data_IF_435327531571
#
_entry.id   IF_435327531571
#
_cell.length_a   1.000
_cell.length_b   1.000
_cell.length_c   1.000
_cell.angle_alpha   90.00
_cell.angle_beta   90.00
_cell.angle_gamma   90.00
#
_symmetry.space_group_name_H-M   'P 1'
#
loop_
_entity.id
_entity.type
_entity.pdbx_description
1 polymer ?
#
# COMPACT_ATOMS: atom_id res chain seq x y z
N UNK A 1 -10.35 19.01 -61.83
CA UNK A 1 -9.28 18.83 -60.75
C UNK A 1 -9.22 19.27 -59.95
N UNK A 2 -8.91 17.93 -59.00
CA UNK A 2 -8.93 17.97 -57.12
C UNK A 2 -8.16 19.36 -56.65
N UNK A 3 -9.07 20.16 -56.12
CA UNK A 3 -8.09 21.00 -54.88
C UNK A 3 -7.67 21.28 -53.37
N UNK A 4 -6.63 20.88 -53.15
CA UNK A 4 -6.61 19.99 -51.78
C UNK A 4 -7.49 20.89 -50.41
N UNK A 5 -8.16 20.53 -49.76
CA UNK A 5 -8.70 20.56 -48.30
C UNK A 5 -7.46 20.31 -47.07
N UNK A 6 -6.57 21.69 -46.50
CA UNK A 6 -5.75 21.54 -45.51
C UNK A 6 -6.42 20.82 -44.44
N UNK A 7 -6.31 19.27 -44.04
CA UNK A 7 -6.31 18.62 -42.64
C UNK A 7 -5.91 19.37 -41.54
N UNK A 8 -6.03 20.26 -41.14
CA UNK A 8 -5.31 20.71 -39.84
C UNK A 8 -5.70 19.48 -38.69
N UNK A 9 -3.97 19.09 -37.98
CA UNK A 9 -4.30 17.90 -37.66
C UNK A 9 -4.66 18.58 -35.77
N UNK A 10 -5.51 18.94 -34.89
CA UNK A 10 -5.24 19.47 -33.55
C UNK A 10 -5.01 18.31 -33.23
N UNK A 11 -4.01 18.82 -32.45
CA UNK A 11 -3.03 18.01 -31.26
C UNK A 11 -3.70 18.30 -30.09
N UNK A 12 -4.50 17.36 -29.18
CA UNK A 12 -4.94 17.90 -28.14
C UNK A 12 -4.00 17.09 -27.08
N UNK A 13 -3.54 18.00 -26.54
CA UNK A 13 -2.44 17.71 -25.46
C UNK A 13 -3.49 17.67 -24.43
N UNK A 14 -3.55 16.10 -23.88
CA UNK A 14 -3.77 16.15 -22.23
C UNK A 14 -2.90 16.53 -21.49
N UNK A 15 -3.14 17.85 -20.56
CA UNK A 15 -3.00 17.80 -19.55
C UNK A 15 -3.21 16.52 -18.22
N UNK A 16 -3.06 15.68 -18.24
CA UNK A 16 -2.95 14.81 -17.08
C UNK A 16 -2.96 15.56 -15.29
N UNK A 17 -3.82 16.55 -15.33
CA UNK A 17 -4.48 16.67 -13.66
C UNK A 17 -3.38 15.70 -12.98
N UNK A 18 -2.37 16.66 -12.55
CA UNK A 18 -2.20 15.98 -10.74
C UNK A 18 -2.89 15.36 -9.96
N UNK A 19 -3.03 14.44 -9.89
CA UNK A 19 -4.01 13.55 -9.00
C UNK A 19 -3.28 12.88 -7.86
N UNK A 20 -3.42 13.05 -6.28
CA UNK A 20 -2.62 12.55 -5.11
C UNK A 20 -2.61 11.08 -5.60
N UNK A 21 -1.60 10.48 -5.07
CA UNK A 21 -1.30 8.84 -5.22
C UNK A 21 -2.83 8.37 -4.10
N UNK A 22 -3.06 6.95 -4.86
CA UNK A 22 -3.72 6.13 -3.93
C UNK A 22 -3.14 5.38 -3.04
N UNK A 23 -3.60 5.23 -1.21
CA UNK A 23 -2.80 4.67 -0.72
C UNK A 23 -3.39 3.11 -0.21
N UNK A 24 -2.42 2.50 -0.52
CA UNK A 24 -2.95 0.95 -0.12
C UNK A 24 -2.51 0.54 1.86
N UNK A 25 -3.64 0.22 2.79
CA UNK A 25 -3.37 -0.05 3.98
C UNK A 25 -3.41 -1.58 3.99
N UNK A 26 -2.20 -2.64 4.14
CA UNK A 26 -2.39 -3.44 4.24
C UNK A 26 -1.52 -3.95 5.70
N UNK A 27 -2.55 -5.10 6.70
CA UNK A 27 -1.78 -5.68 7.73
C UNK A 27 -0.52 -6.55 7.44
N UNK A 28 0.65 -6.66 8.41
CA UNK A 28 1.13 -8.08 8.09
C UNK A 28 0.82 -9.59 8.18
N UNK A 29 1.54 -10.42 7.12
CA UNK A 29 1.09 -11.27 7.28
C UNK A 29 0.96 -12.08 8.76
N UNK A 30 0.80 -13.76 8.56
CA UNK A 30 0.54 -14.29 9.63
C UNK A 30 1.52 -14.50 10.47
N UNK A 31 1.65 -14.44 11.72
CA UNK A 31 2.30 -14.41 12.80
C UNK A 31 2.06 -16.07 13.54
N UNK A 32 3.35 -16.15 14.22
CA UNK A 32 3.79 -17.88 15.14
C UNK A 32 2.19 -17.58 15.91
N UNK A 33 1.65 -18.66 16.47
CA UNK A 33 0.55 -18.79 17.15
C UNK A 33 0.75 -18.65 18.60
N UNK A 34 2.13 -18.78 19.11
CA UNK A 34 2.34 -18.76 20.52
C UNK A 34 2.79 -16.94 20.84
N UNK A 35 2.77 -15.62 19.67
CA UNK A 35 3.33 -14.61 19.50
C UNK A 35 4.64 -14.38 19.42
N UNK A 36 5.25 -15.28 18.68
CA UNK A 36 6.65 -15.25 18.58
C UNK A 36 7.17 -14.05 17.22
N UNK A 37 8.32 -13.86 17.28
CA UNK A 37 9.10 -12.74 16.28
C UNK A 37 8.41 -13.23 15.13
N UNK A 38 8.52 -12.67 14.07
CA UNK A 38 8.69 -12.46 12.75
C UNK A 38 7.10 -13.28 12.18
N UNK A 39 7.13 -13.59 10.86
CA UNK A 39 6.07 -14.37 10.24
C UNK A 39 6.16 -15.71 10.68
N UNK A 40 5.14 -16.75 10.18
CA UNK A 40 4.46 -17.95 10.27
C UNK A 40 5.29 -18.57 8.75
N UNK A 41 5.05 -19.72 8.78
CA UNK A 41 5.33 -20.46 7.00
C UNK A 41 4.16 -19.48 6.37
N UNK A 42 3.32 -19.61 6.86
CA UNK A 42 1.91 -18.73 6.29
C UNK A 42 2.05 -17.78 5.65
N UNK A 43 2.67 -16.53 6.89
CA UNK A 43 2.70 -15.36 6.45
C UNK A 43 3.79 -15.14 5.49
N UNK A 44 4.97 -16.29 5.63
CA UNK A 44 6.05 -16.02 4.47
C UNK A 44 5.10 -16.56 3.15
N UNK A 45 4.44 -17.31 2.80
CA UNK A 45 3.85 -17.52 1.71
C UNK A 45 3.09 -16.33 1.14
N UNK A 46 2.41 -15.42 2.42
CA UNK A 46 1.79 -14.49 1.74
C UNK A 46 2.94 -13.27 1.11
N UNK A 47 3.85 -13.26 2.05
CA UNK A 47 4.62 -12.12 1.81
C UNK A 47 4.85 -12.38 0.04
N UNK A 48 5.20 -13.80 -0.54
CA UNK A 48 5.86 -14.25 -1.72
C UNK A 48 4.44 -13.73 -2.38
N UNK A 49 3.12 -13.98 -2.10
CA UNK A 49 2.01 -14.05 -2.99
C UNK A 49 1.95 -12.49 -3.14
N UNK A 50 2.31 -11.37 -2.54
CA UNK A 50 2.00 -9.75 -2.45
C UNK A 50 3.13 -9.73 -3.80
N UNK A 51 3.72 -10.64 -4.00
CA UNK A 51 4.95 -10.14 -5.30
C UNK A 51 3.81 -10.13 -6.36
N UNK A 52 2.92 -10.98 -6.59
CA UNK A 52 1.94 -11.04 -8.05
C UNK A 52 0.95 -10.14 -7.77
N UNK A 53 0.40 -9.69 -6.45
CA UNK A 53 -0.37 -8.85 -5.95
C UNK A 53 -0.39 -7.38 -6.60
N UNK A 54 1.04 -7.13 -6.24
CA UNK A 54 1.29 -5.40 -6.14
C UNK A 54 2.40 -5.22 -6.96
N UNK A 55 2.67 -6.63 -7.83
CA UNK A 55 3.92 -6.50 -8.62
C UNK A 55 3.81 -5.36 -9.93
N UNK A 56 4.79 -5.12 -10.37
CA UNK A 56 5.10 -4.40 -11.70
C UNK A 56 4.21 -4.67 -12.87
N UNK A 57 3.61 -5.60 -13.04
CA UNK A 57 2.45 -5.72 -13.64
C UNK A 57 1.37 -5.84 -13.37
N UNK A 58 0.96 -5.59 -12.35
CA UNK A 58 -0.30 -5.40 -11.37
C UNK A 58 -1.12 -3.44 -11.90
N UNK A 59 -2.20 -3.41 -11.53
CA UNK A 59 -2.95 -2.22 -11.70
C UNK A 59 -3.04 -1.31 -10.60
N UNK A 60 -2.05 -1.80 -9.57
CA UNK A 60 -1.52 -1.06 -8.31
C UNK A 60 -0.84 -0.13 -8.77
N UNK A 61 0.06 -0.32 -9.59
CA UNK A 61 1.26 0.96 -10.00
C UNK A 61 2.40 1.45 -8.21
N UNK A 62 2.71 0.64 -7.59
CA UNK A 62 3.58 0.83 -6.20
C UNK A 62 4.54 1.45 -6.83
N UNK A 63 4.84 2.53 -6.53
CA UNK A 63 6.09 3.08 -6.36
C UNK A 63 6.93 3.83 -5.32
N UNK A 64 5.96 3.24 -3.72
CA UNK A 64 6.58 3.50 -2.72
C UNK A 64 6.38 2.78 -1.85
N UNK A 65 6.94 1.75 -0.63
CA UNK A 65 6.27 1.27 0.49
C UNK A 65 6.89 1.59 1.88
N UNK A 66 5.85 1.40 2.41
CA UNK A 66 6.11 1.76 3.97
C UNK A 66 5.55 0.60 4.80
N UNK A 67 6.84 0.30 6.14
CA UNK A 67 6.27 -0.16 6.95
C UNK A 67 6.65 0.06 8.07
N UNK A 68 6.22 -0.34 9.62
CA UNK A 68 6.48 0.29 10.74
C UNK A 68 7.93 -0.10 10.98
N UNK A 69 8.24 0.93 11.94
CA UNK A 69 9.69 0.82 12.14
C UNK A 69 10.32 -0.81 13.35
N UNK A 70 10.71 -1.53 12.47
CA UNK A 70 11.10 -2.96 13.49
C UNK A 70 12.17 -2.50 14.74
N UNK A 71 11.70 -3.81 15.74
CA UNK A 71 13.22 -3.76 16.81
C UNK A 71 14.30 -4.51 16.56
N UNK A 72 15.06 -3.69 17.32
CA UNK A 72 16.29 -4.38 17.06
C UNK A 72 16.69 -5.79 17.78
N UNK A 73 15.50 -6.39 18.35
CA UNK A 73 15.02 -7.80 19.41
C UNK A 73 14.05 -8.52 18.48
N UNK A 74 13.78 -8.29 17.17
CA UNK A 74 12.86 -9.25 16.31
C UNK A 74 11.62 -8.52 16.45
N UNK A 75 10.86 -7.41 17.04
CA UNK A 75 9.55 -7.41 17.58
C UNK A 75 9.80 -6.18 16.17
N UNK A 76 7.86 -5.99 15.99
CA UNK A 76 7.57 -5.69 14.95
C UNK A 76 8.46 -5.15 13.70
N UNK A 77 9.06 -6.99 13.67
CA UNK A 77 9.23 -6.66 11.93
C UNK A 77 8.46 -6.88 10.98
N UNK A 78 7.56 -8.13 11.46
CA UNK A 78 6.37 -8.43 10.38
C UNK A 78 6.13 -7.40 9.52
N UNK A 79 5.70 -6.07 9.71
CA UNK A 79 5.23 -5.67 8.65
C UNK A 79 6.40 -5.56 7.43
N UNK A 80 7.39 -5.12 7.78
CA UNK A 80 8.80 -5.30 7.07
C UNK A 80 8.99 -6.67 6.22
N UNK A 81 9.23 -7.69 7.37
CA UNK A 81 9.36 -8.75 6.25
C UNK A 81 7.96 -9.52 5.52
N UNK A 82 6.93 -8.82 5.66
CA UNK A 82 5.38 -8.74 4.38
C UNK A 82 6.14 -8.14 3.24
N UNK A 83 6.21 -6.70 2.85
CA UNK A 83 6.32 -6.45 1.94
C UNK A 83 8.44 -6.14 1.40
N UNK A 84 8.88 -6.45 2.16
CA UNK A 84 10.09 -6.52 1.73
C UNK A 84 10.38 -7.57 0.66
N UNK A 85 9.96 -8.47 0.23
CA UNK A 85 10.07 -9.38 -1.01
C UNK A 85 9.55 -8.98 -2.21
N UNK A 86 8.75 -8.09 -2.21
CA UNK A 86 7.99 -7.36 -2.93
C UNK A 86 8.39 -6.18 -3.04
N UNK A 87 9.23 -5.35 -2.24
CA UNK A 87 9.80 -4.25 -2.33
C UNK A 87 11.16 -4.58 -3.39
N UNK A 88 11.63 -5.29 -2.87
CA UNK A 88 13.23 -6.20 -3.62
C UNK A 88 12.45 -6.27 -4.94
N UNK A 89 11.71 -6.86 -5.48
CA UNK A 89 10.92 -7.27 -7.10
C UNK A 89 10.92 -5.97 -8.16
N UNK A 90 10.32 -4.81 -6.89
CA UNK A 90 9.97 -3.44 -7.78
C UNK A 90 11.31 -2.53 -7.66
N UNK A 91 12.84 -2.70 -7.21
CA UNK A 91 13.73 -1.99 -7.06
C UNK A 91 13.43 -0.74 -6.21
N UNK A 92 12.69 -1.12 -5.13
CA UNK A 92 12.44 -0.24 -4.24
C UNK A 92 12.88 -0.29 -2.87
N UNK A 93 13.08 0.35 -1.97
CA UNK A 93 13.69 0.09 -0.33
C UNK A 93 12.20 0.38 0.49
N UNK A 94 12.03 -0.33 1.32
CA UNK A 94 10.52 -0.05 2.30
C UNK A 94 11.25 1.28 3.05
N UNK A 95 10.62 1.95 3.52
CA UNK A 95 10.40 3.28 4.77
C UNK A 95 9.87 2.48 5.66
N UNK A 96 11.11 2.50 7.01
CA UNK A 96 11.01 2.13 7.97
C UNK A 96 10.70 3.31 9.03
N UNK A 97 10.70 4.13 8.32
CA UNK A 97 11.03 5.57 9.24
C UNK A 97 10.23 6.61 10.08
N UNK A 98 9.21 5.70 10.34
CA UNK A 98 7.97 6.01 11.35
C UNK A 98 7.73 4.90 12.48
N UNK A 99 7.41 4.80 13.49
CA UNK A 99 7.03 3.95 14.62
C UNK A 99 5.63 3.46 14.84
N UNK A 100 5.29 2.74 15.10
CA UNK A 100 4.00 1.78 15.22
C UNK A 100 3.07 2.61 15.50
N UNK A 101 3.07 3.90 16.28
CA UNK A 101 2.44 4.29 17.48
C UNK A 101 2.37 5.89 16.41
N UNK A 102 2.90 6.35 15.59
CA UNK A 102 3.07 7.66 14.99
C UNK A 102 2.73 7.70 13.94
N UNK A 103 1.28 7.75 13.91
CA UNK A 103 0.24 7.76 12.20
C UNK A 103 0.68 9.03 11.64
N UNK A 104 0.86 10.25 12.97
CA UNK A 104 1.12 11.66 12.00
C UNK A 104 2.59 11.21 10.95
N UNK A 105 3.43 10.76 11.58
CA UNK A 105 4.46 10.38 10.79
C UNK A 105 4.28 9.88 9.37
N UNK A 106 3.29 9.22 9.53
CA UNK A 106 2.93 8.46 8.15
C UNK A 106 2.22 9.04 7.02
N UNK A 107 1.01 10.29 7.41
CA UNK A 107 0.78 11.33 7.13
C UNK A 107 1.81 12.28 6.36
N UNK A 108 2.38 12.65 7.34
CA UNK A 108 3.77 13.42 6.83
C UNK A 108 4.32 12.81 5.71
N UNK A 109 4.78 12.06 5.67
CA UNK A 109 5.64 11.07 4.49
C UNK A 109 4.44 11.25 2.84
N UNK A 110 3.37 10.50 3.79
CA UNK A 110 2.48 10.94 2.03
C UNK A 110 1.77 12.17 2.05
N UNK A 111 1.85 13.22 2.61
CA UNK A 111 1.57 14.72 2.30
C UNK A 111 3.19 15.28 1.57
N UNK A 112 4.06 14.48 1.48
CA UNK A 112 5.50 14.89 0.91
C UNK A 112 5.82 14.26 0.41
N UNK A 113 4.64 13.08 -0.31
CA UNK A 113 4.87 12.28 -1.70
C UNK A 113 4.94 13.02 -2.69
N UNK A 114 5.71 13.41 -3.71
CA UNK A 114 5.65 14.07 -4.68
C UNK A 114 4.78 13.07 -5.84
N UNK A 115 3.68 12.32 -6.14
CA UNK A 115 3.57 11.47 -6.82
C UNK A 115 2.83 12.05 -8.16
N UNK A 116 3.91 12.73 -8.93
CA UNK A 116 2.99 13.15 -10.43
C UNK A 116 2.81 11.90 -10.50
N UNK A 117 1.69 11.69 -10.78
CA UNK A 117 1.21 10.95 -11.98
C UNK A 117 0.66 9.33 -11.70
N UNK A 118 0.41 8.00 -12.20
CA UNK A 118 -0.25 7.26 -12.48
C UNK A 118 0.06 6.44 -10.90
N UNK A 119 1.27 6.88 -9.98
CA UNK A 119 2.02 5.80 -9.08
C UNK A 119 1.23 6.37 -7.86
N UNK A 120 1.30 4.85 -6.93
CA UNK A 120 1.03 4.49 -5.60
C UNK A 120 1.91 4.07 -4.52
N UNK A 121 1.06 4.54 -3.02
CA UNK A 121 1.64 4.04 -1.85
C UNK A 121 1.34 2.88 -1.44
N UNK A 122 1.87 1.55 -0.81
CA UNK A 122 1.83 0.51 -0.29
C UNK A 122 2.06 0.76 1.41
N UNK A 123 1.43 0.55 1.94
CA UNK A 123 1.85 0.64 3.84
C UNK A 123 1.16 -0.28 4.30
N UNK A 124 2.09 -1.24 4.55
CA UNK A 124 1.78 -2.37 6.22
C UNK A 124 2.30 -2.19 7.20
N UNK A 125 1.52 -2.49 8.29
CA UNK A 125 1.30 -2.09 9.71
C UNK A 125 0.66 -3.37 10.23
N UNK A 126 1.01 -3.05 11.76
CA UNK A 126 0.24 -4.01 12.63
C UNK A 126 -1.49 -3.24 12.71
N UNK A 127 -1.93 -4.25 12.78
CA UNK A 127 -3.81 -4.07 12.28
C UNK A 127 -4.10 -2.77 13.62
N UNK A 128 -4.15 -3.11 15.04
CA UNK A 128 -4.49 -2.38 15.82
C UNK A 128 -4.02 -0.84 15.66
N UNK A 129 -3.25 -0.40 14.45
CA UNK A 129 -2.61 0.83 13.80
C UNK A 129 -3.38 0.97 12.92
N UNK A 130 -3.77 0.18 11.91
CA UNK A 130 -4.39 0.40 10.87
C UNK A 130 -5.43 1.70 10.68
N UNK A 131 -6.32 1.65 11.30
CA UNK A 131 -7.52 2.46 11.71
C UNK A 131 -7.07 3.96 12.33
N UNK A 132 -5.44 4.03 13.38
CA UNK A 132 -5.52 5.12 13.55
C UNK A 132 -4.86 6.14 12.38
N UNK A 133 -4.09 4.94 11.49
CA UNK A 133 -3.75 5.49 10.29
C UNK A 133 -4.67 6.41 9.41
N UNK A 134 -5.81 5.54 9.00
CA UNK A 134 -6.55 5.75 7.95
C UNK A 134 -7.19 7.09 8.55
N UNK A 135 -7.60 7.11 9.82
CA UNK A 135 -8.11 8.35 10.42
C UNK A 135 -7.19 9.49 10.26
N UNK A 136 -6.00 9.33 10.86
CA UNK A 136 -5.19 10.58 10.43
C UNK A 136 -4.63 10.81 9.23
N UNK A 137 -5.07 10.29 8.50
CA UNK A 137 -4.78 10.66 6.84
C UNK A 137 -6.18 11.14 6.27
N UNK A 138 -7.10 10.93 6.90
CA UNK A 138 -8.75 11.89 6.91
C UNK A 138 -10.05 11.18 6.88
N UNK A 139 -9.90 10.23 6.68
CA UNK A 139 -11.02 9.32 6.97
C UNK A 139 -11.59 9.15 7.91
N UNK A 140 -13.12 10.01 8.14
CA UNK A 140 -13.71 10.38 10.04
C UNK A 140 -14.22 9.10 10.14
N UNK A 141 -14.30 8.26 11.54
CA UNK A 141 -14.93 7.82 12.33
C UNK A 141 -14.34 6.10 11.31
N UNK A 142 -13.29 6.25 10.87
CA UNK A 142 -12.47 5.13 10.45
C UNK A 142 -12.87 3.70 10.97
N UNK A 143 -13.44 2.48 10.12
CA UNK A 143 -13.82 1.21 10.92
C UNK A 143 -12.48 0.12 11.52
N UNK A 144 -12.71 -0.14 12.76
CA UNK A 144 -11.71 -1.40 12.94
C UNK A 144 -11.50 -2.29 12.36
N UNK A 145 -9.80 -2.08 11.59
CA UNK A 145 -9.13 -3.13 10.66
C UNK A 145 -9.52 -4.71 11.58
N UNK A 146 -10.46 -5.56 10.81
CA UNK A 146 -10.60 -7.09 11.47
C UNK A 146 -9.12 -8.23 12.05
N UNK A 147 -9.37 -8.14 13.28
CA UNK A 147 -8.56 -8.93 14.10
C UNK A 147 -7.95 -10.10 13.07
N UNK A 148 -8.82 -10.63 12.64
CA UNK A 148 -8.32 -12.26 12.19
C UNK A 148 -7.85 -12.25 10.50
N UNK A 149 -8.66 -10.71 9.85
CA UNK A 149 -8.00 -11.07 8.63
C UNK A 149 -6.66 -10.41 8.07
N UNK A 150 -6.11 -11.28 7.58
CA UNK A 150 -4.59 -11.11 7.28
C UNK A 150 -4.52 -10.47 5.46
N UNK A 151 -5.47 -10.59 4.92
CA UNK A 151 -5.74 -10.51 3.45
C UNK A 151 -6.32 -9.42 3.58
N UNK A 152 -6.76 -8.41 3.97
CA UNK A 152 -7.93 -7.37 3.92
C UNK A 152 -7.09 -6.29 3.17
N UNK A 153 -7.47 -5.40 1.92
CA UNK A 153 -6.61 -3.83 1.39
C UNK A 153 -7.55 -3.38 1.51
N UNK A 154 -7.30 -1.95 2.51
CA UNK A 154 -8.00 -0.78 2.00
C UNK A 154 -7.48 0.29 1.34
N UNK A 155 -8.29 0.42 0.41
CA UNK A 155 -8.16 1.31 -0.98
C UNK A 155 -8.49 2.88 -0.32
N UNK A 156 -7.68 3.85 -0.12
CA UNK A 156 -7.80 4.86 -0.10
C UNK A 156 -7.14 5.86 -0.85
N UNK A 157 -8.04 6.45 -2.25
CA UNK A 157 -7.56 7.41 -3.42
C UNK A 157 -7.61 8.92 -2.52
N UNK A 158 -6.57 9.50 -3.07
CA UNK A 158 -6.59 10.73 -2.42
C UNK A 158 -7.84 11.83 -3.16
N UNK A 159 -8.63 12.66 -2.51
CA UNK A 159 -7.82 13.37 -0.83
C UNK A 159 -8.18 12.29 0.57
N UNK A 160 -7.97 10.84 0.25
CA UNK A 160 -7.91 9.91 2.05
C UNK A 160 -8.87 10.52 2.71
N UNK A 161 -10.06 10.97 2.23
CA UNK A 161 -11.45 10.91 3.46
C UNK A 161 -12.35 10.00 3.42
N UNK A 162 -12.00 9.14 2.77
CA UNK A 162 -12.89 7.99 2.64
C UNK A 162 -11.60 6.30 2.15
N UNK A 163 -12.26 5.35 2.93
CA UNK A 163 -11.89 3.90 2.26
C UNK A 163 -12.84 3.87 0.77
N UNK A 164 -12.48 3.66 0.15
CA UNK A 164 -13.21 3.61 -1.02
C UNK A 164 -13.41 1.91 -1.59
N UNK A 165 -12.91 1.25 -1.26
CA UNK A 165 -12.64 -0.29 -1.32
C UNK A 165 -12.12 -0.95 -0.57
N UNK A 166 -12.77 -2.13 0.32
CA UNK A 166 -12.11 -3.28 1.02
C UNK A 166 -11.93 -4.15 0.17
N UNK A 167 -11.21 -5.11 -0.02
CA UNK A 167 -10.56 -6.08 -1.05
C UNK A 167 -9.24 -7.02 -0.58
N UNK A 168 -9.37 -8.55 -0.79
CA UNK A 168 -8.81 -9.51 -0.44
C UNK A 168 -7.35 -9.49 -1.60
N UNK A 169 -6.66 -9.75 -0.95
CA UNK A 169 -5.12 -9.92 -1.59
C UNK A 169 -5.34 -11.23 -2.60
N UNK A 170 -6.30 -11.69 -2.48
CA UNK A 170 -6.60 -13.38 -3.06
C UNK A 170 -5.28 -13.80 -3.58
N UNK A 171 -4.86 -14.16 -2.31
CA UNK A 171 -3.76 -15.44 -2.14
C UNK A 171 -4.50 -16.96 -2.49
N UNK A 172 -4.04 -17.40 -2.84
CA UNK A 172 -4.45 -18.79 -3.19
C UNK A 172 -4.25 -19.85 -1.89
N UNK A 173 -5.20 -20.19 -1.10
CA UNK A 173 -5.24 -20.89 -0.47
C UNK A 173 -4.94 -20.24 0.96
N UNK A 174 -4.85 -19.11 1.38
CA UNK A 174 -4.66 -18.45 2.07
C UNK A 174 -5.64 -17.44 2.79
N UNK A 175 -6.56 -17.43 1.93
CA UNK A 175 -7.72 -15.60 2.10
C UNK A 175 -8.88 -16.81 2.54
N UNK A 176 -9.32 -17.88 3.03
CA UNK A 176 -10.12 -18.97 3.59
C UNK A 176 -11.28 -17.94 4.83
#
# INVERSE_FOLDING_TARGET
MLGFFPYGILAIASVAAARDPTVYLIRHGEKPSDGGNGLNAQGLERAQCLREVFGKNSGYNITHIMAETPKSNGKRARPLDTVEPLAEDLGLTVDTSCDRDDPGCVKDVVAGYDGKGLVNILICWEHDALTDIAEKLGVKDAPSYPDDSFDIIWTLPGPYDEITAETSENCPGLDD
#
